data_IF_437175093903
#
_entry.id   IF_437175093903
#
_cell.length_a   1.000
_cell.length_b   1.000
_cell.length_c   1.000
_cell.angle_alpha   90.00
_cell.angle_beta   90.00
_cell.angle_gamma   90.00
#
_symmetry.space_group_name_H-M   'P 1'
#
loop_
_entity.id
_entity.type
_entity.pdbx_description
1 polymer ?
#
# COMPACT_ATOMS: atom_id res chain seq x y z
N UNK A 1 30.71 12.66 -41.10
CA UNK A 1 30.79 12.60 -39.42
C UNK A 1 29.27 11.64 -38.78
N UNK A 2 30.43 10.12 -38.28
CA UNK A 2 29.16 9.15 -37.54
C UNK A 2 29.51 9.30 -36.53
N UNK A 3 27.98 9.78 -36.32
CA UNK A 3 27.82 9.52 -35.29
C UNK A 3 27.75 8.25 -34.53
N UNK A 4 28.57 8.28 -33.40
CA UNK A 4 28.84 7.38 -32.64
C UNK A 4 27.90 6.23 -32.09
N UNK A 5 27.57 4.74 -32.63
CA UNK A 5 25.90 4.88 -32.38
C UNK A 5 25.74 4.10 -30.63
N UNK A 6 26.95 3.88 -30.38
CA UNK A 6 27.10 3.92 -28.67
C UNK A 6 26.46 5.89 -27.99
N UNK A 7 26.99 6.80 -28.60
CA UNK A 7 27.13 7.95 -28.07
C UNK A 7 25.09 8.19 -28.74
N UNK A 8 24.89 7.23 -29.72
CA UNK A 8 23.28 7.75 -30.30
C UNK A 8 22.33 7.26 -28.96
N UNK A 9 22.45 5.47 -29.10
CA UNK A 9 22.29 4.82 -27.92
C UNK A 9 22.03 5.22 -26.50
N UNK A 10 23.33 6.29 -25.88
CA UNK A 10 22.87 7.10 -24.75
C UNK A 10 21.92 8.04 -24.59
N UNK A 11 21.60 8.99 -25.87
CA UNK A 11 20.73 9.90 -25.91
C UNK A 11 19.58 9.15 -26.02
N UNK A 12 19.04 8.48 -26.41
CA UNK A 12 17.68 7.40 -26.35
C UNK A 12 17.71 6.23 -24.83
N UNK A 13 18.22 6.37 -24.23
CA UNK A 13 18.05 6.33 -22.96
C UNK A 13 17.86 7.01 -22.20
N UNK A 14 16.32 7.46 -22.29
CA UNK A 14 15.50 8.35 -20.94
C UNK A 14 15.68 7.96 -20.00
N UNK A 15 16.52 8.28 -19.23
CA UNK A 15 16.97 9.04 -17.41
C UNK A 15 16.49 10.52 -17.17
N UNK A 16 15.21 10.00 -16.48
CA UNK A 16 14.48 11.20 -15.48
C UNK A 16 16.02 11.79 -14.65
N UNK A 17 15.94 13.16 -14.90
CA UNK A 17 17.02 13.97 -14.06
C UNK A 17 16.30 14.06 -12.75
N UNK A 18 17.56 14.53 -11.82
CA UNK A 18 17.45 15.07 -10.74
C UNK A 18 16.95 16.16 -10.47
N UNK A 19 15.64 16.82 -10.01
CA UNK A 19 14.89 17.44 -9.72
C UNK A 19 14.86 18.31 -8.44
N UNK A 20 15.45 17.59 -7.24
CA UNK A 20 15.18 17.41 -6.13
C UNK A 20 16.22 18.42 -5.32
N UNK A 21 16.66 18.43 -4.01
CA UNK A 21 18.04 19.31 -3.30
C UNK A 21 19.21 19.31 -3.94
N UNK A 22 19.89 19.94 -3.88
CA UNK A 22 21.13 20.19 -4.89
C UNK A 22 22.03 19.47 -3.26
N UNK A 23 22.03 19.71 -2.34
CA UNK A 23 22.60 18.96 -1.17
C UNK A 23 21.62 18.60 -0.20
N UNK A 24 22.25 17.38 0.25
CA UNK A 24 21.15 16.53 1.41
C UNK A 24 21.40 17.30 2.80
N UNK A 25 20.46 17.52 3.44
CA UNK A 25 20.74 17.79 4.67
C UNK A 25 20.68 16.76 5.42
N UNK A 26 21.96 17.00 7.15
CA UNK A 26 21.51 16.17 7.99
C UNK A 26 19.93 15.44 8.30
N UNK A 27 19.72 14.06 8.21
CA UNK A 27 18.86 12.86 8.45
C UNK A 27 18.63 12.90 10.43
N UNK A 28 17.66 12.18 10.41
CA UNK A 28 17.73 12.02 12.02
C UNK A 28 18.48 11.04 12.12
N UNK A 29 18.80 10.84 12.80
CA UNK A 29 19.97 9.46 13.51
C UNK A 29 19.50 8.01 14.11
N UNK A 30 17.85 8.16 14.27
CA UNK A 30 17.09 7.11 14.61
C UNK A 30 16.95 6.29 12.64
N UNK A 31 17.34 6.73 11.80
CA UNK A 31 17.17 6.04 10.58
C UNK A 31 18.19 4.66 10.64
N UNK A 32 17.87 3.99 9.95
CA UNK A 32 19.15 2.44 9.99
C UNK A 32 19.18 3.01 8.55
N UNK A 33 20.57 2.90 8.16
CA UNK A 33 21.77 3.24 7.28
C UNK A 33 20.61 3.09 5.97
N UNK A 34 20.55 1.45 5.28
CA UNK A 34 19.97 1.99 4.19
C UNK A 34 18.55 2.74 4.03
N UNK A 35 17.78 2.79 5.10
CA UNK A 35 16.79 3.92 5.03
C UNK A 35 17.25 5.72 4.94
N UNK A 36 18.89 5.81 5.63
CA UNK A 36 19.14 7.07 5.15
C UNK A 36 19.46 7.29 4.29
N UNK A 37 19.43 6.56 3.27
CA UNK A 37 20.03 6.27 2.22
C UNK A 37 19.24 6.72 0.59
N UNK A 38 18.62 5.49 1.01
CA UNK A 38 16.87 5.99 0.70
C UNK A 38 16.08 7.09 0.42
N UNK A 39 16.39 7.53 1.85
CA UNK A 39 15.97 8.89 1.59
C UNK A 39 16.76 10.36 1.40
N UNK A 40 18.02 9.91 1.37
CA UNK A 40 19.25 10.99 0.58
C UNK A 40 18.86 10.81 -0.83
N UNK A 41 19.14 9.55 -1.15
CA UNK A 41 18.73 9.35 -2.78
C UNK A 41 17.11 10.20 -3.35
N UNK A 42 15.98 10.15 -2.42
CA UNK A 42 14.80 10.58 -2.74
C UNK A 42 14.53 11.89 -2.74
N UNK A 43 15.45 12.46 -1.72
CA UNK A 43 15.38 14.20 -2.02
C UNK A 43 16.41 14.55 -2.78
N UNK A 44 17.34 13.86 -3.38
CA UNK A 44 17.79 14.46 -4.55
C UNK A 44 17.42 14.06 -5.67
N UNK A 45 16.54 13.30 -5.98
CA UNK A 45 15.49 13.19 -7.39
C UNK A 45 14.81 14.17 -6.96
N UNK A 46 14.20 14.31 -5.93
CA UNK A 46 12.66 15.27 -5.51
C UNK A 46 11.69 14.51 -5.93
N UNK A 47 11.02 13.96 -7.39
CA UNK A 47 10.64 13.16 -7.52
C UNK A 47 11.09 11.65 -7.54
N UNK A 48 9.91 10.67 -6.88
CA UNK A 48 10.86 9.49 -6.87
C UNK A 48 9.76 8.75 -6.24
N UNK A 49 10.01 7.01 -5.71
CA UNK A 49 9.07 5.95 -5.64
C UNK A 49 10.40 5.39 -4.77
N UNK A 50 9.76 4.87 -3.38
CA UNK A 50 10.70 4.24 -2.03
C UNK A 50 9.66 3.19 -2.38
N UNK A 51 10.01 1.59 -3.16
CA UNK A 51 9.07 0.76 -3.47
C UNK A 51 9.77 -0.48 -2.14
N UNK A 52 9.25 -0.71 -1.02
CA UNK A 52 10.08 -0.80 0.03
C UNK A 52 8.98 -2.19 0.92
N UNK A 53 9.50 -3.13 1.14
CA UNK A 53 8.45 -4.55 1.56
C UNK A 53 7.83 -3.79 3.39
N UNK A 54 6.91 -4.58 3.47
CA UNK A 54 6.17 -5.01 4.50
C UNK A 54 7.42 -5.00 5.76
N UNK A 55 7.62 -3.98 6.63
CA UNK A 55 8.54 -4.04 7.12
C UNK A 55 9.58 -3.26 7.47
N UNK A 56 10.09 -2.80 6.27
CA UNK A 56 11.27 -2.11 6.40
C UNK A 56 11.46 -0.45 6.63
N UNK A 57 9.84 -0.16 7.00
CA UNK A 57 10.18 1.07 7.89
C UNK A 57 9.66 2.61 7.23
N UNK A 58 8.75 2.55 5.50
CA UNK A 58 8.66 3.27 4.92
C UNK A 58 7.94 4.45 5.50
N UNK A 59 6.69 4.35 6.93
CA UNK A 59 7.06 5.48 7.43
C UNK A 59 7.94 5.91 7.68
N UNK A 60 8.87 6.36 8.56
CA UNK A 60 9.84 7.01 9.01
C UNK A 60 10.30 7.21 7.40
N UNK A 61 10.82 6.99 6.85
CA UNK A 61 11.62 7.08 5.42
C UNK A 61 10.48 8.46 5.18
N UNK A 62 8.82 8.43 5.04
CA UNK A 62 8.49 9.22 4.31
C UNK A 62 8.54 10.46 5.06
N UNK A 63 8.31 10.39 6.43
CA UNK A 63 7.94 11.29 7.29
C UNK A 63 9.78 12.14 7.08
N UNK A 64 10.45 11.63 7.09
CA UNK A 64 12.01 12.26 7.07
C UNK A 64 11.94 12.93 5.98
N UNK A 65 11.83 12.11 4.47
CA UNK A 65 11.44 12.68 3.44
C UNK A 65 10.94 13.98 3.40
N UNK A 66 9.72 13.86 4.08
CA UNK A 66 8.90 14.95 4.02
C UNK A 66 9.40 16.26 4.90
N UNK A 67 9.99 15.76 5.74
CA UNK A 67 11.07 17.24 6.86
C UNK A 67 11.87 17.79 6.33
N UNK A 68 12.16 16.79 5.56
CA UNK A 68 13.62 17.53 4.83
C UNK A 68 13.24 18.49 3.70
N UNK A 69 11.68 18.95 3.32
CA UNK A 69 11.66 19.82 2.09
C UNK A 69 11.42 21.02 2.93
N UNK A 70 11.85 22.00 1.81
CA UNK A 70 11.87 23.77 2.36
C UNK A 70 10.36 23.84 1.56
N UNK A 71 9.27 23.02 2.02
CA UNK A 71 8.15 23.79 1.76
C UNK A 71 7.07 22.91 2.56
N UNK A 72 5.72 23.27 2.80
CA UNK A 72 4.28 22.83 3.14
C UNK A 72 4.50 21.65 2.73
N UNK A 73 4.18 20.07 2.90
CA UNK A 73 4.33 18.85 2.87
C UNK A 73 3.20 17.92 3.11
N UNK A 74 2.25 17.62 2.04
CA UNK A 74 1.16 16.75 2.97
C UNK A 74 1.39 15.68 2.25
N UNK A 75 1.22 14.87 2.92
CA UNK A 75 1.11 13.24 3.26
C UNK A 75 -0.42 12.45 3.07
N UNK A 76 -0.17 11.66 2.49
CA UNK A 76 -1.59 11.24 1.79
C UNK A 76 -1.45 9.39 2.31
N UNK A 77 -2.37 9.30 3.43
CA UNK A 77 -2.26 7.43 3.76
C UNK A 77 -3.53 7.31 3.49
N UNK A 78 -3.87 6.06 3.71
CA UNK A 78 -4.94 5.06 4.67
C UNK A 78 -5.29 5.47 5.80
N UNK A 79 -6.45 5.86 6.44
CA UNK A 79 -7.07 6.54 7.09
C UNK A 79 -6.83 5.98 8.61
N UNK A 80 -6.19 4.36 8.86
CA UNK A 80 -5.60 3.92 10.21
C UNK A 80 -4.21 4.08 10.18
N UNK A 81 -3.30 3.96 8.97
CA UNK A 81 -2.09 5.00 9.00
C UNK A 81 -1.86 6.39 9.22
N UNK A 82 -2.86 6.56 8.96
CA UNK A 82 -2.62 8.48 8.87
C UNK A 82 -2.45 8.72 10.39
N UNK A 83 -2.99 8.11 11.43
CA UNK A 83 -2.73 8.23 13.12
C UNK A 83 -2.08 7.96 13.53
N UNK A 84 -1.65 6.43 12.94
CA UNK A 84 -0.39 5.91 13.01
C UNK A 84 1.33 6.72 13.00
N UNK A 85 1.08 7.88 11.55
CA UNK A 85 2.10 8.90 11.39
C UNK A 85 2.49 10.02 12.20
N UNK A 86 1.26 10.35 12.95
CA UNK A 86 1.29 11.54 14.07
C UNK A 86 1.87 10.70 15.36
N UNK A 87 1.86 9.20 15.43
CA UNK A 87 2.71 8.72 16.99
C UNK A 87 3.91 8.40 16.22
N UNK A 88 4.02 8.09 15.43
CA UNK A 88 5.72 7.93 15.05
C UNK A 88 6.16 9.12 14.75
N UNK A 89 5.91 9.78 14.45
CA UNK A 89 6.31 11.44 14.40
C UNK A 89 6.88 11.84 15.36
N UNK A 90 5.94 11.68 16.40
CA UNK A 90 6.57 12.03 18.09
C UNK A 90 7.53 11.67 18.71
N UNK A 91 8.02 10.23 18.31
CA UNK A 91 9.50 8.92 18.37
C UNK A 91 10.26 9.89 18.02
N UNK A 92 10.62 10.19 16.16
CA UNK A 92 11.28 10.90 15.60
C UNK A 92 11.74 12.33 16.25
N UNK A 93 10.76 12.79 16.71
CA UNK A 93 10.88 14.35 17.03
C UNK A 93 10.54 15.06 15.69
N UNK A 94 9.91 14.78 14.82
CA UNK A 94 9.19 15.21 13.80
C UNK A 94 7.92 16.36 13.81
N UNK A 95 7.91 17.19 13.48
CA UNK A 95 6.41 18.20 13.90
C UNK A 95 5.27 18.09 13.10
N UNK A 96 4.37 17.34 13.21
CA UNK A 96 3.74 16.64 12.18
C UNK A 96 2.26 16.28 12.51
N UNK A 97 1.04 17.07 11.81
CA UNK A 97 -0.39 16.94 12.66
C UNK A 97 -1.18 16.10 11.55
N UNK A 98 -1.77 15.63 12.06
CA UNK A 98 -3.18 14.84 11.13
C UNK A 98 -4.34 16.24 11.00
N UNK A 99 -5.10 16.64 9.69
CA UNK A 99 -5.89 17.68 9.41
C UNK A 99 -7.03 16.92 8.46
N UNK A 100 -8.65 16.92 8.90
CA UNK A 100 -9.43 16.67 8.04
C UNK A 100 -10.05 17.89 7.15
N UNK A 101 -9.30 18.71 7.06
CA UNK A 101 -9.46 19.95 5.95
C UNK A 101 -8.68 20.84 6.23
N UNK A 102 -8.57 21.90 5.13
CA UNK A 102 -7.77 23.00 5.21
C UNK A 102 -8.24 24.32 6.56
N UNK A 103 -9.06 24.45 7.22
CA UNK A 103 -9.09 24.99 8.53
C UNK A 103 -8.05 24.17 8.98
N UNK A 104 -7.93 22.47 9.15
CA UNK A 104 -7.64 22.07 10.21
C UNK A 104 -5.92 21.98 10.04
N UNK A 105 -5.16 22.76 9.24
CA UNK A 105 -3.46 22.48 9.27
C UNK A 105 -2.85 23.72 10.66
N UNK A 106 -2.39 22.89 10.79
CA UNK A 106 -1.56 23.81 12.16
C UNK A 106 -0.02 23.47 12.30
N UNK A 107 0.50 23.01 11.42
CA UNK A 107 1.62 22.50 10.63
C UNK A 107 2.19 22.60 9.44
N UNK A 108 3.32 22.73 9.31
CA UNK A 108 4.47 22.81 7.86
C UNK A 108 4.03 21.02 7.43
N UNK A 109 3.46 20.31 8.20
CA UNK A 109 3.84 18.61 7.92
C UNK A 109 2.32 18.45 8.20
N UNK A 110 1.41 17.97 7.33
CA UNK A 110 0.09 17.41 7.04
C UNK A 110 0.10 15.97 6.85
N UNK A 111 -0.16 15.30 7.84
CA UNK A 111 -1.44 14.34 7.43
C UNK A 111 -2.56 14.17 6.86
N UNK A 112 -3.13 13.35 6.05
CA UNK A 112 -4.53 13.29 5.98
C UNK A 112 -4.78 11.70 5.42
N UNK A 113 -6.10 11.77 5.26
CA UNK A 113 -6.41 9.96 4.72
C UNK A 113 -6.87 10.61 3.36
N UNK A 114 -7.13 9.80 2.49
CA UNK A 114 -6.98 9.88 0.98
C UNK A 114 -8.47 10.81 0.76
N UNK A 115 -9.88 9.96 1.33
CA UNK A 115 -10.94 10.31 1.30
C UNK A 115 -11.32 11.98 1.34
N UNK A 116 -9.92 12.69 1.82
CA UNK A 116 -9.96 14.28 2.62
C UNK A 116 -9.77 15.00 1.70
N UNK A 117 -8.43 14.67 0.79
CA UNK A 117 -7.64 15.48 0.06
C UNK A 117 -8.18 16.08 -1.08
N UNK A 118 -9.67 16.08 -0.65
CA UNK A 118 -10.26 17.27 -1.67
C UNK A 118 -10.89 18.49 -1.00
N UNK A 119 -10.58 18.15 0.18
CA UNK A 119 -11.18 19.28 1.58
C UNK A 119 -9.54 20.20 1.74
N UNK A 120 -8.67 19.64 0.91
CA UNK A 120 -7.17 20.99 0.57
C UNK A 120 -7.17 21.86 -0.43
N UNK A 121 -6.37 22.81 -0.35
CA UNK A 121 -6.13 23.85 -1.61
C UNK A 121 -4.72 23.05 -1.70
N UNK A 122 -5.12 22.37 -2.67
CA UNK A 122 -3.66 21.60 -2.33
C UNK A 122 -2.07 21.93 -3.76
N UNK A 123 -2.32 22.68 -4.09
CA UNK A 123 -1.50 24.20 -4.86
C UNK A 123 -0.63 24.73 -4.02
N UNK A 124 -0.94 25.05 -2.92
CA UNK A 124 -0.43 25.06 -1.52
C UNK A 124 1.14 24.47 -1.21
N UNK A 125 0.65 23.42 -1.73
CA UNK A 125 1.80 22.48 -0.93
C UNK A 125 2.64 22.03 -2.11
N UNK A 126 4.02 22.58 -1.54
CA UNK A 126 5.74 22.29 -2.78
C UNK A 126 5.79 20.60 -2.73
N UNK A 127 5.49 19.92 -1.71
CA UNK A 127 5.35 18.70 -1.85
C UNK A 127 4.49 17.88 -1.57
N UNK A 128 4.51 16.20 -1.72
CA UNK A 128 3.45 15.39 -1.38
C UNK A 128 4.25 14.12 -1.35
N UNK A 129 3.84 13.18 -0.19
CA UNK A 129 4.03 12.09 -0.31
C UNK A 129 2.32 11.10 -0.55
N UNK A 130 2.43 10.10 -0.93
CA UNK A 130 1.94 8.96 -0.72
C UNK A 130 2.35 7.73 -0.45
N UNK A 131 1.56 7.34 1.27
CA UNK A 131 1.63 6.01 1.58
C UNK A 131 0.47 4.93 0.88
N UNK A 132 1.25 3.63 0.66
CA UNK A 132 0.67 3.25 -0.38
C UNK A 132 -0.07 3.43 -1.41
N UNK A 133 1.09 3.82 -2.64
CA UNK A 133 0.74 4.40 -3.63
C UNK A 133 0.04 3.45 -4.75
N UNK A 134 -0.13 2.21 -4.81
CA UNK A 134 -0.66 1.49 -5.18
C UNK A 134 -2.16 1.99 -5.41
N UNK A 135 -2.85 2.73 -4.23
CA UNK A 135 -4.40 3.62 -4.93
C UNK A 135 -4.36 4.07 -6.15
N UNK A 136 -3.26 3.86 -6.99
CA UNK A 136 -2.93 5.15 -8.35
C UNK A 136 -3.04 3.44 -9.64
N UNK A 137 -3.18 2.25 -9.51
CA UNK A 137 -2.88 1.22 -10.46
C UNK A 137 -4.04 1.29 -11.40
N UNK A 138 -5.22 1.58 -10.48
CA UNK A 138 -6.40 1.72 -11.32
C UNK A 138 -5.96 3.06 -12.70
N UNK A 139 -5.49 3.01 -13.72
CA UNK A 139 -5.15 4.32 -14.78
C UNK A 139 -6.66 4.97 -15.42
N UNK A 140 -7.90 3.74 -15.29
CA UNK A 140 -9.15 4.37 -15.85
C UNK A 140 -10.11 5.22 -14.56
N UNK A 141 -9.45 4.99 -13.36
CA UNK A 141 -10.66 5.71 -11.94
C UNK A 141 -10.25 7.13 -12.42
N UNK A 142 -11.40 7.91 -11.90
CA UNK A 142 -11.78 9.64 -12.07
C UNK A 142 -10.24 9.27 -10.84
N UNK A 143 -10.55 8.66 -9.87
CA UNK A 143 -9.83 9.31 -8.87
C UNK A 143 -8.23 9.59 -8.75
N UNK A 144 -7.48 8.40 -9.36
CA UNK A 144 -6.00 8.27 -10.01
C UNK A 144 -5.96 9.70 -10.61
N UNK A 145 -6.78 9.59 -11.87
CA UNK A 145 -7.00 11.18 -12.47
C UNK A 145 -6.87 12.20 -12.40
N UNK A 146 -7.65 12.44 -11.41
CA UNK A 146 -7.75 13.59 -10.40
C UNK A 146 -6.49 13.76 -9.57
N UNK A 147 -6.05 12.68 -9.33
CA UNK A 147 -4.73 12.85 -8.24
C UNK A 147 -3.68 13.34 -9.10
N UNK A 148 -3.36 13.09 -10.44
CA UNK A 148 -2.36 13.18 -10.81
C UNK A 148 -2.78 14.47 -11.37
N UNK A 149 -3.78 14.58 -11.58
CA UNK A 149 -4.13 16.24 -11.99
C UNK A 149 -3.46 17.70 -11.34
N UNK A 150 -4.49 17.12 -9.42
CA UNK A 150 -4.45 18.02 -8.54
C UNK A 150 -2.48 18.16 -8.40
N UNK A 151 -1.76 17.26 -8.27
CA UNK A 151 -0.27 16.98 -7.72
C UNK A 151 0.64 17.83 -8.77
N UNK A 152 -0.52 17.86 -10.70
CA UNK A 152 0.74 17.83 -11.93
C UNK A 152 1.99 19.19 -11.39
N UNK A 153 1.62 20.37 -10.46
CA UNK A 153 2.20 21.47 -10.40
C UNK A 153 3.77 21.17 -8.58
N UNK A 154 2.82 20.20 -8.17
CA UNK A 154 3.93 20.29 -7.19
C UNK A 154 5.42 19.32 -7.92
N UNK A 155 6.36 20.04 -7.29
CA UNK A 155 7.71 19.82 -7.39
C UNK A 155 8.31 18.93 -6.89
N UNK A 156 7.56 18.47 -5.90
CA UNK A 156 8.42 17.51 -5.22
C UNK A 156 7.01 16.68 -4.38
N UNK A 157 7.50 14.88 -5.26
CA UNK A 157 7.07 14.20 -5.83
C UNK A 157 7.12 12.40 -4.75
N UNK A 158 6.81 12.34 -3.62
CA UNK A 158 7.33 10.66 -3.45
C UNK A 158 5.97 9.52 -3.30
N UNK A 159 5.95 8.85 -3.88
CA UNK A 159 5.30 7.53 -3.88
C UNK A 159 6.03 6.31 -2.96
N UNK A 160 5.23 5.72 -2.41
CA UNK A 160 5.50 4.86 -1.43
C UNK A 160 4.76 3.20 -1.52
N UNK A 161 5.05 2.03 -1.70
CA UNK A 161 4.09 1.10 -1.63
C UNK A 161 5.12 0.21 -1.40
N UNK A 162 4.57 -1.32 -0.33
CA UNK A 162 4.98 -2.76 -0.41
C UNK A 162 4.86 -3.60 -2.13
N UNK A 163 4.05 -3.18 -2.40
CA UNK A 163 3.48 -3.39 -3.47
C UNK A 163 3.13 -2.28 -4.85
N UNK A 164 3.78 -2.01 -5.69
CA UNK A 164 3.35 -1.04 -6.77
C UNK A 164 2.41 -1.43 -7.96
N UNK A 165 3.09 -2.66 -8.09
CA UNK A 165 2.03 -3.05 -9.42
C UNK A 165 2.08 -4.86 -9.07
N UNK A 166 1.01 -5.15 -8.40
CA UNK A 166 -0.10 -5.92 -7.80
C UNK A 166 -0.21 -6.64 -8.73
N UNK A 167 -0.59 -6.56 -9.76
CA UNK A 167 -1.34 -7.12 -11.00
C UNK A 167 -0.70 -7.73 -12.23
N UNK A 168 -0.22 -6.37 -12.55
CA UNK A 168 0.67 -5.89 -13.79
C UNK A 168 1.75 -4.84 -13.85
N UNK A 169 3.10 -5.13 -14.31
CA UNK A 169 3.93 -4.28 -14.32
C UNK A 169 3.48 -2.48 -15.13
N UNK A 170 2.83 -2.53 -16.33
CA UNK A 170 1.99 -1.77 -16.47
C UNK A 170 1.21 -0.95 -15.47
N UNK A 171 1.31 -1.05 -13.91
CA UNK A 171 0.51 -0.51 -13.22
C UNK A 171 1.80 0.92 -12.87
N UNK A 172 2.95 0.32 -13.09
CA UNK A 172 4.11 1.22 -12.82
C UNK A 172 3.75 2.52 -13.70
N UNK A 173 3.25 2.24 -15.20
CA UNK A 173 3.38 3.73 -15.47
C UNK A 173 2.06 5.24 -15.15
N UNK A 174 0.95 4.64 -13.78
CA UNK A 174 0.46 5.14 -13.17
C UNK A 174 1.14 6.29 -12.13
N UNK A 175 1.73 5.23 -11.41
CA UNK A 175 2.78 6.06 -10.97
C UNK A 175 3.88 7.20 -11.12
N UNK A 176 5.12 6.60 -12.43
CA UNK A 176 5.57 7.67 -13.12
C UNK A 176 4.87 8.78 -13.42
N UNK A 177 3.72 8.79 -14.29
CA UNK A 177 3.04 9.71 -14.16
C UNK A 177 2.47 10.90 -13.15
N UNK A 178 1.95 10.08 -11.61
CA UNK A 178 1.66 10.82 -11.24
C UNK A 178 3.34 11.61 -10.39
N UNK A 179 4.53 10.96 -10.87
CA UNK A 179 5.35 11.48 -10.33
C UNK A 179 6.35 12.40 -11.39
N UNK A 180 5.67 12.55 -12.44
CA UNK A 180 5.90 13.42 -13.70
C UNK A 180 7.21 12.96 -14.46
N UNK A 181 7.64 11.56 -14.47
CA UNK A 181 8.14 11.39 -15.13
C UNK A 181 8.20 11.10 -16.36
N UNK A 182 7.33 10.16 -16.55
CA UNK A 182 6.85 10.11 -18.26
C UNK A 182 5.54 9.43 -17.94
N UNK A 183 4.52 10.07 -19.27
CA UNK A 183 2.95 9.75 -19.16
C UNK A 183 3.24 8.11 -19.37
N UNK A 184 1.82 7.60 -18.82
CA UNK A 184 1.53 6.01 -19.09
C UNK A 184 1.27 5.50 -20.60
N UNK A 185 1.10 6.66 -21.75
CA UNK A 185 0.79 6.64 -22.63
C UNK A 185 2.22 6.45 -23.17
N UNK A 186 3.53 6.78 -23.07
CA UNK A 186 4.37 7.12 -23.81
C UNK A 186 5.62 5.78 -23.24
N UNK A 187 5.38 5.54 -21.71
CA UNK A 187 5.53 4.18 -21.06
C UNK A 187 5.52 3.30 -22.05
N UNK A 188 4.43 2.94 -22.07
CA UNK A 188 3.49 1.72 -23.03
C UNK A 188 3.91 1.70 -24.41
N UNK A 189 3.76 2.81 -25.32
CA UNK A 189 4.97 2.79 -26.33
C UNK A 189 5.81 2.47 -26.80
N UNK A 190 6.86 2.82 -25.79
CA UNK A 190 8.29 2.25 -25.55
C UNK A 190 8.63 1.45 -25.42
N UNK A 191 8.02 1.01 -24.30
CA UNK A 191 8.37 -0.70 -23.67
C UNK A 191 7.99 -1.76 -23.91
N UNK A 192 6.31 -1.63 -24.18
CA UNK A 192 5.36 -2.30 -24.24
C UNK A 192 5.00 -2.71 -25.51
N UNK A 193 4.71 -4.04 -25.51
CA UNK A 193 3.48 -4.42 -27.20
C UNK A 193 2.46 -5.13 -26.55
N UNK A 194 1.29 -5.29 -27.08
CA UNK A 194 0.33 -6.12 -27.23
C UNK A 194 0.83 -7.94 -27.53
N UNK A 195 0.19 -8.33 -26.34
CA UNK A 195 0.29 -9.97 -26.54
C UNK A 195 0.14 -10.55 -27.60
N UNK A 196 0.26 -11.09 -28.25
CA UNK A 196 0.01 -11.66 -29.65
C UNK A 196 -1.35 -12.07 -29.97
N UNK A 197 -2.04 -12.34 -29.35
CA UNK A 197 -3.85 -12.56 -29.54
C UNK A 197 -4.50 -12.18 -28.34
N UNK A 198 -4.09 -11.20 -27.99
CA UNK A 198 -5.18 -10.64 -26.70
C UNK A 198 -4.37 -9.21 -26.62
N UNK A 199 -5.33 -8.39 -27.22
CA UNK A 199 -5.03 -6.87 -27.24
C UNK A 199 -5.20 -6.05 -26.17
N UNK A 200 -5.94 -6.93 -25.18
CA UNK A 200 -6.01 -6.28 -23.89
C UNK A 200 -4.88 -6.29 -22.98
N UNK A 201 -4.12 -7.57 -23.31
CA UNK A 201 -2.59 -7.68 -22.70
C UNK A 201 -1.51 -7.05 -23.23
N UNK A 202 -0.86 -6.46 -22.21
CA UNK A 202 0.41 -5.93 -22.51
C UNK A 202 1.34 -6.38 -21.85
N UNK A 203 2.74 -6.85 -22.65
CA UNK A 203 4.17 -7.30 -22.36
C UNK A 203 5.28 -6.29 -22.35
N UNK A 204 6.24 -6.33 -21.83
CA UNK A 204 7.22 -6.02 -22.37
C UNK A 204 8.16 -6.19 -22.80
N UNK A 205 8.18 -5.77 -24.23
CA UNK A 205 9.64 -5.87 -25.56
C UNK A 205 10.79 -6.68 -25.24
N UNK A 206 10.92 -7.58 -25.28
CA UNK A 206 12.31 -8.18 -25.18
C UNK A 206 12.91 -7.59 -25.29
N UNK A 207 13.36 -6.90 -26.52
CA UNK A 207 14.59 -6.10 -26.52
C UNK A 207 14.39 -4.65 -25.57
N UNK A 208 13.40 -4.17 -24.92
CA UNK A 208 13.32 -3.17 -24.31
C UNK A 208 13.33 -3.43 -22.69
N UNK A 209 13.76 -4.39 -22.34
CA UNK A 209 13.65 -5.23 -21.18
C UNK A 209 14.46 -4.67 -20.06
N UNK A 210 15.99 -4.66 -20.70
CA UNK A 210 16.69 -4.09 -19.81
C UNK A 210 16.68 -2.02 -19.74
N UNK A 211 16.11 -1.85 -20.42
CA UNK A 211 16.07 -0.37 -21.06
C UNK A 211 14.89 0.01 -20.01
N UNK A 212 13.45 -0.51 -19.86
CA UNK A 212 12.65 -0.29 -18.81
C UNK A 212 13.40 -0.49 -17.46
N UNK A 213 14.34 -1.01 -16.95
CA UNK A 213 14.30 -1.52 -15.64
C UNK A 213 15.20 -0.51 -15.38
N UNK A 214 16.16 0.17 -16.50
CA UNK A 214 17.04 1.03 -16.16
C UNK A 214 16.71 2.64 -16.14
N UNK A 215 15.18 2.30 -16.53
CA UNK A 215 14.44 3.91 -16.82
C UNK A 215 14.11 3.18 -15.35
N UNK A 216 13.78 2.44 -15.07
CA UNK A 216 12.74 2.74 -13.65
C UNK A 216 13.61 2.30 -12.59
N UNK A 217 14.99 2.33 -12.27
CA UNK A 217 15.59 2.30 -11.66
C UNK A 217 16.44 3.99 -11.89
N UNK A 218 16.31 5.20 -12.24
CA UNK A 218 16.22 6.42 -12.69
C UNK A 218 15.14 7.00 -11.39
N UNK A 219 13.82 6.32 -11.44
CA UNK A 219 13.15 7.23 -10.82
C UNK A 219 12.77 5.95 -9.34
N UNK A 220 13.26 4.97 -8.99
CA UNK A 220 12.11 4.07 -8.03
C UNK A 220 13.53 3.74 -7.49
N UNK A 221 13.55 3.00 -6.20
CA UNK A 221 14.19 2.17 -5.54
C UNK A 221 13.37 1.34 -5.19
N UNK A 222 13.58 -0.08 -5.27
CA UNK A 222 12.69 -1.32 -4.64
C UNK A 222 13.50 -2.34 -3.88
N UNK A 223 13.38 -2.69 -3.34
CA UNK A 223 13.80 -3.06 -2.41
C UNK A 223 13.04 -4.76 -1.04
N UNK A 224 13.07 -5.70 -0.70
CA UNK A 224 12.48 -6.39 -0.23
C UNK A 224 13.29 -6.96 1.46
N UNK A 225 14.88 -6.67 1.17
CA UNK A 225 15.43 -6.33 2.77
C UNK A 225 16.44 -5.92 2.42
N UNK A 226 17.29 -5.10 3.74
CA UNK A 226 18.27 -4.26 3.63
C UNK A 226 19.49 -4.49 2.78
N UNK A 227 20.02 -6.20 2.37
CA UNK A 227 21.00 -6.60 2.26
C UNK A 227 20.90 -6.73 0.29
N UNK A 228 19.62 -6.09 -0.08
CA UNK A 228 19.65 -5.67 -1.44
C UNK A 228 20.47 -4.75 -1.87
N UNK A 229 20.23 -3.48 -0.80
CA UNK A 229 21.35 -2.71 -0.79
C UNK A 229 23.06 -2.90 -0.15
N UNK A 230 23.20 -4.08 -0.11
CA UNK A 230 24.40 -4.52 0.48
C UNK A 230 24.39 -3.95 2.36
N UNK A 231 23.40 -3.86 3.22
CA UNK A 231 23.32 -3.57 4.30
C UNK A 231 23.16 -5.00 5.17
N UNK A 232 23.43 -5.05 6.32
CA UNK A 232 23.10 -6.21 7.26
C UNK A 232 21.43 -6.29 7.62
N UNK A 233 20.54 -7.66 7.28
CA UNK A 233 19.33 -7.96 7.56
C UNK A 233 19.15 -8.09 9.08
N UNK A 234 19.88 -7.66 9.84
CA UNK A 234 19.94 -8.06 11.33
C UNK A 234 18.74 -6.75 11.73
N UNK A 235 17.61 -7.32 12.96
CA UNK A 235 16.52 -6.79 12.91
C UNK A 235 15.66 -6.67 11.98
N UNK A 236 15.53 -7.43 10.83
CA UNK A 236 14.80 -7.36 9.82
C UNK A 236 14.17 -8.70 9.36
N UNK A 237 14.61 -9.91 10.01
CA UNK A 237 14.62 -11.23 9.80
C UNK A 237 13.04 -11.44 10.40
N UNK A 238 12.33 -11.77 10.05
CA UNK A 238 11.07 -12.17 10.44
C UNK A 238 10.86 -13.37 10.80
N UNK A 239 10.13 -13.64 12.21
CA UNK A 239 10.46 -15.38 12.42
C UNK A 239 9.52 -16.43 11.87
N UNK A 240 9.23 -17.66 11.38
CA UNK A 240 8.79 -18.41 10.56
C UNK A 240 7.43 -18.10 10.60
N UNK A 241 6.56 -17.81 9.14
CA UNK A 241 5.16 -17.79 9.58
C UNK A 241 4.72 -18.78 9.41
N UNK A 242 3.51 -19.56 10.61
CA UNK A 242 3.14 -20.63 10.16
C UNK A 242 1.82 -20.59 9.46
N UNK A 243 1.66 -21.44 8.74
CA UNK A 243 0.06 -21.45 8.04
C UNK A 243 -0.52 -22.64 8.25
N UNK A 244 -1.76 -22.44 9.11
CA UNK A 244 -2.64 -23.65 9.09
C UNK A 244 -3.90 -23.79 8.43
N UNK A 245 -4.13 -24.82 7.63
CA UNK A 245 -5.53 -24.95 6.80
C UNK A 245 -6.36 -25.40 7.03
N UNK A 246 -7.80 -25.03 7.53
CA UNK A 246 -8.59 -25.56 7.90
C UNK A 246 -9.78 -26.09 7.07
N UNK A 247 -10.07 -27.38 6.78
CA UNK A 247 -11.11 -27.97 6.27
C UNK A 247 -12.19 -27.66 6.43
N UNK A 248 -13.20 -26.94 6.40
CA UNK A 248 -14.91 -26.56 6.57
C UNK A 248 -15.78 -27.53 6.12
N UNK A 249 -16.48 -28.70 6.59
CA UNK A 249 -17.28 -29.84 5.50
C UNK A 249 -18.64 -28.13 5.97
N UNK A 250 -19.03 -28.23 4.53
CA UNK A 250 -20.47 -27.73 4.20
C UNK A 250 -21.81 -28.82 4.32
N UNK A 251 -22.42 -28.41 5.04
CA UNK A 251 -23.43 -29.18 5.22
C UNK A 251 -24.65 -29.03 3.85
N UNK A 252 -24.65 -27.92 3.50
CA UNK A 252 -25.87 -27.42 2.49
C UNK A 252 -25.20 -27.46 1.31
N UNK A 253 -26.42 -28.03 0.40
CA UNK A 253 -26.18 -28.67 -0.89
C UNK A 253 -25.80 -27.09 -1.33
N UNK A 254 -25.01 -26.78 -2.62
CA UNK A 254 -25.40 -25.46 -3.19
C UNK A 254 -26.56 -24.79 -3.44
N UNK A 255 -27.08 -23.86 -3.80
CA UNK A 255 -28.59 -23.10 -3.71
C UNK A 255 -28.82 -23.62 -5.47
N UNK A 256 -29.55 -24.91 -5.75
CA UNK A 256 -29.95 -25.11 -7.18
C UNK A 256 -29.82 -26.38 -7.30
N UNK A 257 -28.89 -27.14 -6.89
CA UNK A 257 -28.07 -28.56 -7.25
C UNK A 257 -28.28 -29.45 -5.78
N UNK A 258 -28.65 -30.71 -6.41
CA UNK A 258 -29.14 -31.66 -5.45
C UNK A 258 -27.98 -32.08 -4.89
N UNK A 259 -26.54 -31.87 -5.40
CA UNK A 259 -25.26 -32.54 -4.92
C UNK A 259 -24.01 -31.44 -4.77
N UNK A 260 -23.34 -31.37 -3.90
CA UNK A 260 -21.97 -30.51 -3.89
C UNK A 260 -21.55 -30.27 -5.65
N UNK A 261 -21.42 -29.16 -6.08
CA UNK A 261 -20.51 -28.93 -7.23
C UNK A 261 -19.20 -28.24 -7.36
N UNK A 262 -18.47 -28.79 -7.78
CA UNK A 262 -17.17 -27.65 -7.57
C UNK A 262 -17.43 -26.59 -8.43
N UNK A 263 -17.26 -25.11 -7.75
CA UNK A 263 -17.57 -24.04 -8.10
C UNK A 263 -16.64 -23.59 -9.18
N UNK A 264 -16.61 -23.43 -10.85
CA UNK A 264 -15.50 -23.10 -11.39
C UNK A 264 -15.57 -21.62 -11.88
N UNK A 265 -16.97 -21.05 -11.71
CA UNK A 265 -16.74 -19.65 -12.13
C UNK A 265 -16.44 -18.85 -10.59
N UNK A 266 -16.43 -17.23 -11.45
CA UNK A 266 -16.50 -16.25 -10.15
C UNK A 266 -17.63 -16.30 -9.23
N UNK A 267 -18.88 -16.17 -10.40
CA UNK A 267 -20.12 -16.52 -9.62
C UNK A 267 -20.62 -17.48 -8.89
N UNK A 268 -20.16 -18.85 -8.76
CA UNK A 268 -20.45 -19.54 -8.29
C UNK A 268 -19.52 -19.78 -7.32
N UNK A 269 -17.99 -19.55 -7.22
CA UNK A 269 -17.34 -19.45 -5.85
C UNK A 269 -18.04 -18.25 -5.28
N UNK A 270 -18.52 -17.20 -5.59
CA UNK A 270 -19.35 -15.87 -4.59
C UNK A 270 -20.75 -16.79 -3.90
N UNK A 271 -21.27 -17.20 -5.09
CA UNK A 271 -22.17 -18.12 -4.12
C UNK A 271 -21.84 -19.81 -2.91
N UNK A 272 -20.87 -19.96 -3.53
CA UNK A 272 -20.40 -21.06 -2.16
C UNK A 272 -19.64 -20.60 -0.96
N UNK A 273 -19.76 -19.14 -1.23
CA UNK A 273 -18.71 -18.55 -0.34
C UNK A 273 -20.03 -18.05 0.90
N UNK A 274 -20.79 -17.73 -0.06
CA UNK A 274 -22.29 -17.03 0.74
C UNK A 274 -22.89 -18.53 1.45
N UNK A 275 -22.97 -19.49 0.61
CA UNK A 275 -24.12 -20.76 1.76
C UNK A 275 -23.35 -20.79 2.62
N UNK A 276 -21.42 -21.02 2.39
CA UNK A 276 -20.67 -21.98 3.62
C UNK A 276 -20.76 -20.73 4.93
N UNK A 277 -21.13 -19.31 4.67
CA UNK A 277 -20.54 -18.92 6.24
C UNK A 277 -21.19 -18.97 6.96
N UNK A 278 -22.25 -19.81 7.74
CA UNK A 278 -22.31 -20.12 8.97
C UNK A 278 -21.35 -20.86 9.70
N UNK A 279 -20.78 -22.25 8.73
CA UNK A 279 -20.12 -23.37 8.97
C UNK A 279 -18.46 -22.81 9.82
N UNK A 280 -18.28 -21.65 8.37
CA UNK A 280 -17.03 -21.19 8.23
C UNK A 280 -16.64 -20.41 9.69
N UNK A 281 -17.88 -19.44 10.01
CA UNK A 281 -17.74 -18.57 10.75
C UNK A 281 -17.88 -19.16 12.21
N UNK A 282 -18.75 -20.55 12.52
CA UNK A 282 -18.53 -21.62 13.47
C UNK A 282 -17.38 -21.99 14.05
N UNK A 283 -16.38 -22.19 12.72
CA UNK A 283 -15.19 -23.02 13.02
C UNK A 283 -14.44 -21.89 13.56
N UNK A 284 -14.35 -20.96 12.75
CA UNK A 284 -13.75 -19.56 13.43
C UNK A 284 -13.64 -18.92 14.48
N UNK A 285 -14.85 -18.83 15.19
CA UNK A 285 -15.34 -18.58 16.69
C UNK A 285 -14.75 -19.59 17.52
N UNK A 286 -15.15 -20.98 17.37
CA UNK A 286 -14.40 -22.09 18.21
C UNK A 286 -12.66 -21.61 18.44
N UNK A 287 -12.01 -21.60 17.27
CA UNK A 287 -10.45 -21.15 17.54
C UNK A 287 -10.29 -19.93 18.30
N UNK A 288 -10.92 -18.90 17.87
CA UNK A 288 -10.57 -17.49 18.69
C UNK A 288 -11.28 -17.55 20.00
N UNK A 289 -11.83 -18.33 20.34
CA UNK A 289 -12.55 -18.78 21.85
C UNK A 289 -11.87 -19.54 22.25
N UNK A 290 -11.30 -20.54 22.10
CA UNK A 290 -10.30 -21.22 22.68
C UNK A 290 -8.97 -20.38 23.20
N UNK A 291 -9.00 -19.29 22.65
CA UNK A 291 -7.40 -18.79 23.23
C UNK A 291 -7.56 -17.75 23.74
N UNK A 292 -6.87 -17.52 24.71
CA UNK A 292 -6.75 -15.76 25.45
C UNK A 292 -5.93 -14.53 24.32
N UNK A 293 -5.21 -15.14 23.48
CA UNK A 293 -4.19 -14.33 23.01
C UNK A 293 -5.30 -13.07 21.90
N UNK A 294 -4.18 -12.18 21.42
CA UNK A 294 -4.98 -11.20 20.82
C UNK A 294 -5.14 -11.93 18.91
N UNK A 295 -6.33 -11.84 18.59
CA UNK A 295 -6.49 -12.12 17.04
C UNK A 295 -7.03 -10.98 15.98
N UNK A 296 -6.49 -11.35 15.05
CA UNK A 296 -7.05 -10.21 13.81
C UNK A 296 -8.37 -11.54 13.15
N UNK A 297 -9.07 -11.19 12.63
CA UNK A 297 -9.97 -11.55 11.57
C UNK A 297 -10.40 -10.93 10.80
N UNK A 298 -9.79 -11.88 9.77
CA UNK A 298 -10.06 -11.61 8.17
C UNK A 298 -11.30 -11.54 7.62
N UNK A 299 -12.41 -11.02 7.21
CA UNK A 299 -13.38 -11.36 6.29
C UNK A 299 -13.54 -10.62 5.03
N UNK A 300 -14.52 -10.82 3.93
CA UNK A 300 -14.71 -10.69 2.68
C UNK A 300 -15.91 -10.37 2.67
N UNK A 301 -17.09 -10.98 3.01
CA UNK A 301 -18.22 -10.13 3.66
C UNK A 301 -18.87 -9.67 4.23
N UNK A 302 -20.03 -8.82 4.60
CA UNK A 302 -20.51 -7.78 5.45
C UNK A 302 -20.79 -8.93 6.62
N UNK A 303 -21.97 -9.69 6.03
CA UNK A 303 -22.50 -11.12 6.26
C UNK A 303 -21.20 -12.05 7.36
N UNK A 304 -20.15 -12.35 6.78
CA UNK A 304 -19.08 -12.94 7.44
C UNK A 304 -18.92 -11.66 9.05
N UNK A 305 -18.36 -10.48 8.40
CA UNK A 305 -18.21 -9.91 9.17
C UNK A 305 -19.19 -9.76 10.96
N UNK A 306 -20.41 -9.61 10.45
CA UNK A 306 -21.84 -9.96 11.45
C UNK A 306 -21.80 -10.72 11.83
N UNK A 307 -21.79 -11.85 11.84
CA UNK A 307 -21.77 -12.96 11.95
C UNK A 307 -20.74 -13.59 13.12
N UNK A 308 -19.20 -12.90 12.82
CA UNK A 308 -18.55 -13.16 13.71
C UNK A 308 -18.52 -11.92 14.89
N UNK A 309 -18.81 -11.25 14.47
CA UNK A 309 -19.09 -9.80 15.54
C UNK A 309 -19.86 -10.60 16.60
N UNK A 310 -21.12 -11.46 16.49
CA UNK A 310 -22.19 -11.88 17.39
C UNK A 310 -21.59 -13.23 17.47
N UNK A 311 -20.45 -14.28 17.39
CA UNK A 311 -20.14 -15.29 17.95
C UNK A 311 -18.83 -14.85 19.00
N UNK A 312 -18.08 -13.80 18.37
CA UNK A 312 -17.00 -13.74 19.35
C UNK A 312 -17.19 -12.42 20.10
N UNK A 313 -17.58 -12.62 21.66
CA UNK A 313 -18.32 -11.46 22.25
C UNK A 313 -17.23 -10.48 22.54
N UNK A 314 -16.11 -10.72 22.85
CA UNK A 314 -14.71 -9.80 22.94
C UNK A 314 -14.17 -8.87 22.00
N UNK A 315 -14.81 -9.08 20.90
CA UNK A 315 -14.10 -8.41 18.94
C UNK A 315 -14.51 -7.09 19.09
N UNK A 316 -13.99 -6.39 18.58
CA UNK A 316 -13.86 -5.39 18.08
C UNK A 316 -14.57 -5.15 16.49
N UNK A 317 -15.68 -4.95 15.87
CA UNK A 317 -15.96 -4.84 14.45
C UNK A 317 -15.59 -3.67 13.46
N UNK A 318 -14.72 -3.61 12.71
CA UNK A 318 -14.68 -2.69 11.75
C UNK A 318 -14.86 -2.66 10.44
N UNK A 319 -16.34 -2.03 10.02
CA UNK A 319 -16.84 -2.25 8.61
C UNK A 319 -16.29 -0.88 7.92
N UNK A 320 -16.77 -1.16 6.31
CA UNK A 320 -16.19 0.08 5.42
C UNK A 320 -17.64 0.88 5.69
N UNK A 321 -18.63 0.80 5.96
CA UNK A 321 -19.97 1.78 6.19
C UNK A 321 -19.21 2.47 7.79
N UNK A 322 -18.47 2.31 8.74
CA UNK A 322 -18.66 2.82 10.02
C UNK A 322 -17.94 3.90 9.99
N UNK A 323 -18.46 5.30 11.18
CA UNK A 323 -17.80 6.43 10.83
C UNK A 323 -16.51 6.31 10.95
N UNK A 324 -15.85 7.41 10.61
CA UNK A 324 -14.15 7.70 10.48
C UNK A 324 -13.95 7.62 12.24
N UNK A 325 -14.41 7.87 13.21
CA UNK A 325 -14.46 8.15 14.50
C UNK A 325 -14.77 6.68 14.65
N UNK A 326 -15.22 5.79 14.06
CA UNK A 326 -15.61 4.57 15.09
C UNK A 326 -14.14 3.72 14.35
N UNK A 327 -14.12 3.83 13.13
CA UNK A 327 -12.89 3.11 12.73
C UNK A 327 -11.58 3.57 13.79
N UNK A 328 -11.57 4.31 13.64
CA UNK A 328 -9.95 5.09 14.61
C UNK A 328 -10.11 4.37 15.81
N UNK A 329 -11.28 4.98 16.05
CA UNK A 329 -11.16 3.91 18.02
C UNK A 329 -10.88 2.74 18.41
N UNK A 330 -11.19 2.14 17.21
CA UNK A 330 -11.81 0.76 16.96
C UNK A 330 -10.35 0.00 16.85
N UNK A 331 -9.59 0.60 15.72
CA UNK A 331 -8.27 0.34 15.36
C UNK A 331 -6.87 0.89 16.25
N UNK A 332 -7.60 2.03 17.15
CA UNK A 332 -6.38 2.04 18.53
C UNK A 332 -6.75 1.51 19.97
N UNK A 333 -8.26 0.69 19.43
CA UNK A 333 -8.55 0.58 20.90
C UNK A 333 -7.55 -1.22 20.98
N UNK A 334 -8.05 -1.57 19.44
CA UNK A 334 -6.81 -2.97 19.28
C UNK A 334 -5.47 -2.79 19.97
N UNK A 335 -5.23 -1.95 19.31
CA UNK A 335 -3.37 -1.62 19.00
C UNK A 335 -3.26 -1.30 20.40
N UNK A 336 -4.00 -0.71 21.11
CA UNK A 336 -3.62 -0.43 22.46
C UNK A 336 -4.01 -1.33 23.82
N UNK A 337 -4.50 -2.70 23.09
CA UNK A 337 -4.88 -3.98 23.72
C UNK A 337 -6.05 -3.77 24.61
N UNK A 338 -6.99 -2.90 23.88
CA UNK A 338 -8.23 -2.76 24.90
C UNK A 338 -9.13 -3.47 24.47
N UNK A 339 -9.19 -4.37 23.05
CA UNK A 339 -9.63 -5.08 22.26
C UNK A 339 -8.99 -6.28 22.02
N UNK A 340 -9.35 -7.72 22.44
CA UNK A 340 -8.26 -9.07 22.29
C UNK A 340 -8.30 -9.08 20.80
N UNK A 341 -10.16 -9.01 20.12
CA UNK A 341 -10.21 -9.33 18.62
C UNK A 341 -10.52 -8.55 18.07
N UNK A 342 -10.18 -8.01 16.87
CA UNK A 342 -10.47 -6.93 15.28
C UNK A 342 -10.73 -8.33 14.24
N UNK A 343 -12.23 -7.42 14.44
CA UNK A 343 -12.85 -8.49 13.21
C UNK A 343 -12.63 -7.06 12.01
N UNK A 344 -12.07 -7.51 10.81
CA UNK A 344 -12.23 -6.34 9.74
C UNK A 344 -12.32 -7.23 8.01
N UNK A 345 -12.00 -6.21 7.06
CA UNK A 345 -11.68 -6.78 5.88
C UNK A 345 -9.96 -6.16 5.37
N UNK A 346 -9.54 -7.05 4.60
CA UNK A 346 -8.21 -6.29 4.70
C UNK A 346 -8.19 -5.16 3.62
N UNK A 347 -9.20 -4.90 2.55
CA UNK A 347 -9.17 -3.22 2.29
C UNK A 347 -9.27 -2.38 2.97
N UNK A 348 -10.06 -2.96 4.50
CA UNK A 348 -10.24 -1.59 5.48
C UNK A 348 -8.85 -1.07 6.24
N UNK A 349 -8.58 -2.48 6.71
CA UNK A 349 -7.53 -2.26 8.46
C UNK A 349 -5.87 -3.63 7.77
N UNK A 350 -6.07 -4.03 6.33
CA UNK A 350 -4.91 -4.92 5.95
C UNK A 350 -3.92 -3.73 5.13
N UNK A 351 -3.54 -2.46 5.56
CA UNK A 351 -2.74 -1.67 4.50
C UNK A 351 -2.61 -1.19 5.64
N UNK A 352 -1.19 -1.08 5.85
CA UNK A 352 -0.12 -0.26 6.30
C UNK A 352 -0.23 -0.04 7.97
N UNK A 353 -0.96 -0.87 8.89
CA UNK A 353 -0.79 -1.23 10.20
C UNK A 353 0.05 -1.81 10.88
N UNK A 354 0.76 -1.10 12.16
CA UNK A 354 1.78 -1.84 12.97
C UNK A 354 0.70 -2.57 13.72
N UNK A 355 0.64 -4.28 13.35
CA UNK A 355 -0.30 -4.91 14.19
C UNK A 355 1.07 -6.28 15.29
N UNK A 356 2.35 -5.56 15.09
CA UNK A 356 2.98 -6.48 15.96
C UNK A 356 2.90 -7.25 17.24
N UNK A 357 1.74 -6.42 18.51
CA UNK A 357 1.29 -7.03 19.48
C UNK A 357 0.68 -8.46 18.70
N UNK A 358 0.28 -8.46 17.44
CA UNK A 358 -0.91 -9.65 17.37
C UNK A 358 -0.32 -10.51 16.54
N UNK A 359 0.56 -11.65 16.89
CA UNK A 359 1.00 -12.91 16.02
C UNK A 359 -0.28 -13.62 15.49
N UNK A 360 -1.76 -14.04 16.18
CA UNK A 360 -2.41 -15.33 14.97
C UNK A 360 -3.55 -14.28 14.51
N UNK A 361 -3.46 -14.94 13.12
CA UNK A 361 -4.46 -14.17 12.24
C UNK A 361 -5.66 -15.46 11.96
N UNK A 362 -6.57 -15.16 11.56
CA UNK A 362 -7.50 -16.09 11.01
C UNK A 362 -8.17 -15.24 9.46
N UNK A 363 -7.93 -16.08 8.42
CA UNK A 363 -8.84 -15.65 7.41
C UNK A 363 -10.15 -16.55 7.18
N UNK A 364 -11.23 -15.97 7.20
CA UNK A 364 -12.77 -17.06 7.39
C UNK A 364 -13.38 -16.17 5.81
N UNK A 365 -13.09 -15.78 5.17
CA UNK A 365 -13.10 -15.24 3.67
C UNK A 365 -11.72 -14.55 3.17
N UNK A 366 -11.14 -15.00 2.14
CA UNK A 366 -10.11 -14.65 0.96
C UNK A 366 -10.88 -14.15 0.18
N UNK A 367 -10.04 -12.50 -0.12
CA UNK A 367 -10.50 -11.70 -0.90
C UNK A 367 -9.66 -12.51 -2.72
N UNK A 368 -10.24 -12.37 -3.91
CA UNK A 368 -9.20 -12.84 -5.03
C UNK A 368 -8.20 -11.54 -5.71
N UNK A 369 -7.83 -10.98 -4.79
CA UNK A 369 -6.59 -9.86 -4.20
C UNK A 369 -5.24 -10.45 -3.49
N UNK A 370 -4.52 -10.32 -4.66
CA UNK A 370 -3.13 -10.74 -4.34
C UNK A 370 -2.85 -9.86 -3.38
N UNK A 371 -2.76 -8.39 -3.27
CA UNK A 371 -2.42 -7.28 -2.94
C UNK A 371 -2.69 -7.19 -1.38
N UNK A 372 -4.27 -7.40 -1.30
CA UNK A 372 -4.77 -7.78 -0.03
C UNK A 372 -4.43 -8.31 0.96
N UNK A 373 -4.39 -9.80 0.81
CA UNK A 373 -3.71 -10.96 1.31
C UNK A 373 -2.12 -10.72 1.61
N UNK A 374 -1.04 -10.43 0.69
CA UNK A 374 0.38 -9.91 1.02
C UNK A 374 0.14 -9.04 2.08
N UNK A 375 -0.49 -7.87 2.11
CA UNK A 375 -0.20 -7.15 3.27
C UNK A 375 -0.88 -6.94 4.61
N UNK A 376 -2.22 -8.32 4.74
CA UNK A 376 -2.27 -8.80 5.38
C UNK A 376 -2.05 -9.14 6.34
#
# INVERSE_FOLDING_TARGET
>A
MTVDYLEFLKRKSVIDPDTGLASTPALNPMLYPHQADMVKWALRRGRAALFADCGIGKGPMQMEWADKQPHECIIAAPLAVAHQFVREAEKFGIDLAYAKDQAGITKRLTVTNYERLENFHLDQFGAVALDESSILKNYSGAYSTWMIEAFKNTPFRLCSSATPAPNDVMELGTQAEFLGVMTRGEMLAMYFTHDGGDTSKWRVKGHAQAAFWTWMASWAVMIRKPSDLGYSDDGFILPPLHMHEHCVSVHAPSSGFLFAVEAQTLQERQAARRDSIGDRVAACADLVNSSDRPFLVWCNLNAESEALAAAIPDAVEVQGSDTDEHKEAAIVGFLDGRYRVMISKPKIAGLGLNLQHCADMAFVGLSDSYEQLYQS
#
